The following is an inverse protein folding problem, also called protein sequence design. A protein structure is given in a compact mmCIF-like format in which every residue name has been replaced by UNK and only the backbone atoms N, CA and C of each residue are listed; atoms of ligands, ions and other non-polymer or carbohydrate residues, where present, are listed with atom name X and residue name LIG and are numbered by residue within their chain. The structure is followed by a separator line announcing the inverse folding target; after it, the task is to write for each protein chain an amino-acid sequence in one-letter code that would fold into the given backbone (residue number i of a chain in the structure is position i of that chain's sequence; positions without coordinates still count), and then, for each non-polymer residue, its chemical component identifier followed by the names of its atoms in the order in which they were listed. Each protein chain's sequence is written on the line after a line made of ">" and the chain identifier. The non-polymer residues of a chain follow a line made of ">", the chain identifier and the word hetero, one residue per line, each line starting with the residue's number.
data_IF_771684661469
#
_entry.id   IF_771684661469
#
_cell.length_a   1.000
_cell.length_b   1.000
_cell.length_c   1.000
_cell.angle_alpha   90.00
_cell.angle_beta   90.00
_cell.angle_gamma   90.00
#
_symmetry.space_group_name_H-M   'P 1'
#
loop_
_entity.id
_entity.type
_entity.pdbx_description
1 polymer ?
#
# COMPACT_ATOMS: atom_id res chain seq x y z
N UNK A 1 -2.31 -18.95 7.74
CA UNK A 1 -2.33 -17.82 6.67
C UNK A 1 -2.88 -17.83 5.33
N UNK A 2 -3.38 -17.07 4.62
CA UNK A 2 -3.95 -17.02 3.23
C UNK A 2 -2.98 -17.14 2.15
N UNK A 3 -2.85 -17.70 1.16
CA UNK A 3 -1.90 -17.89 0.23
C UNK A 3 -2.42 -16.64 -1.02
N UNK A 4 -1.80 -15.78 -0.91
CA UNK A 4 -1.96 -14.30 -1.95
C UNK A 4 -1.68 -15.25 -3.12
N UNK A 5 -2.72 -14.89 -4.35
CA UNK A 5 -2.18 -14.61 -5.36
C UNK A 5 -1.58 -13.83 -6.13
N UNK A 6 -0.51 -13.95 -7.39
CA UNK A 6 0.33 -12.82 -7.90
C UNK A 6 -0.28 -11.74 -7.77
N UNK A 7 -1.32 -11.44 -8.39
CA UNK A 7 -2.03 -10.19 -8.43
C UNK A 7 -2.12 -9.55 -7.21
N UNK A 8 -2.77 -10.36 -6.21
CA UNK A 8 -2.77 -9.40 -4.80
C UNK A 8 -1.54 -9.46 -4.33
N UNK A 9 -0.49 -10.05 -4.63
CA UNK A 9 0.85 -9.73 -3.99
C UNK A 9 1.56 -8.35 -4.61
N UNK A 10 1.49 -8.54 -6.07
CA UNK A 10 1.64 -7.26 -6.98
C UNK A 10 0.98 -6.05 -6.25
N UNK A 11 -0.15 -5.95 -5.60
CA UNK A 11 -0.85 -4.90 -5.50
C UNK A 11 -0.50 -4.58 -4.13
N UNK A 12 -0.36 -5.97 -3.46
CA UNK A 12 0.35 -4.98 -1.89
C UNK A 12 1.38 -4.17 -2.45
N UNK A 13 2.70 -4.52 -3.34
CA UNK A 13 3.54 -3.59 -4.00
C UNK A 13 3.71 -2.62 -3.96
N UNK A 14 2.57 -2.32 -5.24
CA UNK A 14 2.27 -0.98 -5.63
C UNK A 14 1.41 -0.33 -4.49
N UNK A 15 0.79 -1.01 -3.37
CA UNK A 15 0.69 0.34 -2.32
C UNK A 15 1.73 0.94 -1.48
N UNK A 16 2.78 0.06 -1.75
CA UNK A 16 3.99 0.20 -0.77
C UNK A 16 4.26 1.93 -1.41
N UNK A 17 3.34 2.67 -2.27
CA UNK A 17 4.61 4.10 -2.75
C UNK A 17 3.73 5.02 -2.15
N UNK A 18 2.24 4.62 -1.92
CA UNK A 18 1.48 6.23 -1.30
C UNK A 18 1.90 5.80 -0.03
N UNK A 19 2.22 4.23 0.93
CA UNK A 19 2.39 4.49 2.34
C UNK A 19 3.89 5.02 2.64
N UNK A 20 4.67 5.06 1.72
CA UNK A 20 5.95 5.13 1.99
C UNK A 20 6.22 6.81 1.86
N UNK A 21 5.07 7.86 1.04
CA UNK A 21 4.92 8.81 1.13
C UNK A 21 4.29 9.46 2.25
N UNK A 22 3.52 8.80 3.02
CA UNK A 22 2.82 9.14 4.17
C UNK A 22 3.59 9.10 5.32
N UNK A 23 4.93 7.97 5.07
CA UNK A 23 5.57 8.01 6.16
C UNK A 23 6.95 8.98 5.95
N UNK A 24 6.81 9.60 5.01
CA UNK A 24 8.44 10.54 4.60
C UNK A 24 7.63 12.08 5.29
N UNK A 25 6.24 12.55 5.27
CA UNK A 25 5.26 13.06 6.42
C UNK A 25 5.46 12.75 7.44
N UNK A 26 5.30 11.65 8.13
CA UNK A 26 5.56 12.01 9.13
C UNK A 26 6.88 11.65 9.75
N UNK A 27 7.77 10.82 8.64
CA UNK A 27 9.07 10.75 9.49
C UNK A 27 9.56 9.47 9.64
N UNK A 28 10.69 9.08 8.91
CA UNK A 28 10.79 7.46 8.88
C UNK A 28 11.70 6.84 10.12
N UNK A 29 11.92 8.14 10.65
CA UNK A 29 12.54 7.95 12.43
C UNK A 29 11.46 8.09 13.65
N UNK A 30 10.49 8.38 13.36
CA UNK A 30 9.53 8.46 14.09
C UNK A 30 9.22 7.12 15.15
N UNK A 31 9.32 6.07 16.04
CA UNK A 31 9.22 5.32 16.47
C UNK A 31 7.72 4.43 16.49
N UNK A 32 7.46 3.79 16.05
CA UNK A 32 5.92 3.05 16.16
C UNK A 32 4.98 3.28 17.12
N UNK A 33 6.18 3.34 18.53
CA UNK A 33 4.80 3.31 19.76
C UNK A 33 4.26 5.04 19.71
N UNK A 34 5.24 5.85 18.77
CA UNK A 34 4.78 7.56 18.99
C UNK A 34 3.94 7.81 17.79
N UNK A 35 3.66 6.68 16.84
CA UNK A 35 2.66 7.22 16.26
C UNK A 35 1.09 7.43 16.67
N UNK A 36 0.28 8.47 16.13
CA UNK A 36 -0.98 8.67 16.85
C UNK A 36 -2.41 7.91 16.01
N UNK A 37 -2.84 7.78 16.61
CA UNK A 37 -4.44 6.56 16.06
C UNK A 37 -4.72 7.59 14.61
N UNK A 38 -4.70 8.70 14.77
CA UNK A 38 -4.90 9.46 13.18
C UNK A 38 -3.83 9.25 11.96
N UNK A 39 -2.47 9.42 12.52
CA UNK A 39 -1.49 8.55 11.63
C UNK A 39 -2.08 7.34 11.35
N UNK A 40 -1.92 6.61 11.72
CA UNK A 40 -1.80 4.96 11.77
C UNK A 40 -3.54 4.62 10.99
N UNK A 41 -4.62 5.49 11.17
CA UNK A 41 -5.81 5.04 10.03
C UNK A 41 -5.25 5.65 8.82
N UNK A 42 -4.57 6.50 8.66
CA UNK A 42 -4.24 7.23 7.28
C UNK A 42 -3.03 6.46 6.69
N UNK A 43 -2.17 5.62 7.56
CA UNK A 43 -1.34 4.24 6.90
C UNK A 43 -1.95 3.72 6.58
N UNK A 44 -3.56 2.97 6.93
CA UNK A 44 -4.19 1.76 6.60
C UNK A 44 -4.96 2.43 5.74
N UNK A 45 -5.14 3.22 5.53
CA UNK A 45 -6.42 4.08 4.35
C UNK A 45 -5.78 3.86 2.99
N UNK A 46 -4.01 4.64 2.93
CA UNK A 46 -3.71 4.65 1.51
C UNK A 46 -3.01 3.47 1.26
N UNK A 47 -2.83 2.25 2.31
CA UNK A 47 -2.53 0.89 1.84
C UNK A 47 -3.51 -0.02 1.59
N UNK A 48 -4.78 0.50 2.00
CA UNK A 48 -5.75 -0.47 1.38
C UNK A 48 -6.53 0.53 -0.24
N UNK A 49 -6.40 1.51 -0.03
CA UNK A 49 -6.74 2.36 -1.24
C UNK A 49 -5.57 2.12 -2.08
N UNK A 50 -4.45 2.49 -2.18
CA UNK A 50 -3.25 1.60 -3.35
C UNK A 50 -3.44 0.26 -3.23
N UNK A 51 -4.11 -0.22 -2.74
CA UNK A 51 -4.19 -2.38 -2.67
C UNK A 51 -5.22 -2.36 -3.64
N UNK A 52 -6.18 -1.70 -3.49
CA UNK A 52 -7.46 -1.44 -4.51
C UNK A 52 -7.66 -0.27 -5.76
N UNK A 53 -6.98 0.25 -5.89
CA UNK A 53 -7.07 0.88 -7.22
C UNK A 53 -5.60 -0.05 -8.08
N UNK A 54 -4.87 -1.33 -7.24
CA UNK A 54 -4.11 -2.08 -8.27
C UNK A 54 -4.66 -3.17 -8.43
N UNK A 55 -6.03 -3.70 -7.67
CA UNK A 55 -6.50 -4.62 -8.72
C UNK A 55 -7.55 -4.25 -9.19
N UNK A 56 -8.13 -2.94 -8.87
CA UNK A 56 -8.67 -2.21 -10.16
C UNK A 56 -8.10 -2.60 -11.75
N UNK A 57 -7.04 -1.58 -11.25
CA UNK A 57 -6.59 -1.47 -13.08
C UNK A 57 -6.13 -3.22 -13.59
N UNK A 58 -5.65 -4.20 -12.08
CA UNK A 58 -5.55 -5.31 -13.19
C UNK A 58 -6.73 -6.21 -13.53
N UNK A 59 -8.06 -5.95 -12.94
CA UNK A 59 -9.34 -6.24 -13.22
C UNK A 59 -9.40 -5.95 -15.05
N UNK A 60 -9.18 -4.44 -15.24
CA UNK A 60 -10.01 -4.15 -16.21
C UNK A 60 -8.76 -4.58 -17.53
N UNK A 61 -7.79 -5.59 -17.59
CA UNK A 61 -7.37 -6.23 -18.10
C UNK A 61 -6.03 -5.62 -18.19
N UNK A 62 -5.66 -4.42 -18.10
CA UNK A 62 -4.47 -4.07 -18.67
C UNK A 62 -3.18 -4.50 -17.73
N UNK A 63 -2.39 -4.91 -19.23
CA UNK A 63 -0.95 -5.36 -18.12
C UNK A 63 -0.36 -4.30 -17.82
N UNK A 64 -0.05 -4.28 -16.41
CA UNK A 64 0.47 -3.21 -16.00
C UNK A 64 2.53 -3.56 -15.93
N UNK A 65 2.55 -4.42 -16.82
CA UNK A 65 3.94 -4.81 -16.92
C UNK A 65 4.66 -4.73 -15.97
N UNK A 66 3.96 -5.13 -14.43
CA UNK A 66 4.52 -5.19 -13.40
C UNK A 66 5.96 -5.26 -13.10
N UNK A 67 6.72 -3.64 -12.94
CA UNK A 67 7.89 -3.26 -12.98
C UNK A 67 8.50 -4.14 -11.84
N UNK A 68 7.91 -5.43 -11.14
CA UNK A 68 8.55 -5.81 -9.95
C UNK A 68 9.32 -7.28 -10.18
#
# INVERSE_FOLDING_TARGET
>A
MVDLTEQEQAAIRAAMKPVAEIMEEIGWQTRLIDLSESQVLTLIEVAVGGFQDAMHATAKGEDLGVPF
#
